data_IF_378436488328
#
_entry.id   IF_378436488328
#
_cell.length_a   1.000
_cell.length_b   1.000
_cell.length_c   1.000
_cell.angle_alpha   90.00
_cell.angle_beta   90.00
_cell.angle_gamma   90.00
#
_symmetry.space_group_name_H-M   'P 1'
#
loop_
_entity.id
_entity.type
_entity.pdbx_description
1 polymer ?
#
# COMPACT_ATOMS: atom_id res chain seq x y z
N UNK A 1 4.09 8.03 5.42
CA UNK A 1 4.21 7.00 3.96
C UNK A 1 4.45 7.22 2.87
N UNK A 2 5.31 8.90 3.06
CA UNK A 2 6.07 9.20 1.95
C UNK A 2 7.87 9.13 1.84
N UNK A 3 8.08 8.80 2.94
CA UNK A 3 9.58 8.30 3.26
C UNK A 3 9.04 6.42 3.30
N UNK A 4 8.24 6.08 3.13
CA UNK A 4 8.14 4.53 3.33
C UNK A 4 8.43 4.06 1.64
N UNK A 5 7.52 4.82 0.87
CA UNK A 5 7.10 5.08 -0.44
C UNK A 5 8.63 5.44 -1.25
N UNK A 6 10.18 5.76 -0.61
CA UNK A 6 10.82 6.75 -1.38
C UNK A 6 12.02 5.85 -1.05
N UNK A 7 12.84 6.18 -2.10
CA UNK A 7 13.86 5.46 -2.73
C UNK A 7 15.33 6.51 -2.72
N UNK A 8 16.57 5.39 -3.21
CA UNK A 8 17.85 6.39 -3.37
C UNK A 8 17.45 6.58 -4.69
N UNK A 9 17.64 7.99 -5.10
CA UNK A 9 18.15 8.72 -6.04
C UNK A 9 18.77 9.23 -6.46
N UNK A 10 18.92 8.56 -7.96
CA UNK A 10 20.00 9.11 -8.69
C UNK A 10 20.27 10.61 -9.10
N UNK A 11 21.49 11.24 -8.90
CA UNK A 11 21.63 13.03 -8.77
C UNK A 11 22.49 13.17 -10.04
N UNK A 12 22.63 12.14 -10.79
CA UNK A 12 23.93 12.14 -12.26
C UNK A 12 25.05 12.44 -11.22
N UNK A 13 26.06 13.63 -11.46
CA UNK A 13 27.63 13.84 -10.82
C UNK A 13 27.57 13.70 -9.23
N UNK A 14 26.49 13.65 -8.88
CA UNK A 14 26.74 13.87 -7.43
C UNK A 14 26.08 12.54 -6.98
N UNK A 15 26.77 12.14 -5.70
CA UNK A 15 25.86 10.50 -4.63
C UNK A 15 24.95 10.91 -4.60
N UNK A 16 24.02 9.59 -4.88
CA UNK A 16 22.65 9.48 -4.65
C UNK A 16 22.49 9.38 -3.14
N UNK A 17 21.14 9.79 -3.17
CA UNK A 17 20.91 10.20 -1.79
C UNK A 17 19.22 9.93 -1.87
N UNK A 18 18.56 9.46 -0.65
CA UNK A 18 17.25 9.42 -0.40
C UNK A 18 16.47 10.08 -0.47
N UNK A 19 15.74 9.84 -0.85
CA UNK A 19 14.33 10.94 -1.56
C UNK A 19 12.98 10.57 -1.56
N UNK A 20 12.01 11.01 -1.07
CA UNK A 20 10.51 10.88 -0.47
C UNK A 20 9.58 10.28 -1.49
N UNK A 21 8.87 9.75 -1.51
CA UNK A 21 7.90 9.60 -2.78
C UNK A 21 7.25 10.37 -3.08
N UNK A 22 6.44 9.94 -4.11
CA UNK A 22 5.13 11.10 -4.82
C UNK A 22 4.05 11.49 -4.09
N UNK A 23 3.96 12.73 -2.99
CA UNK A 23 2.88 13.08 -2.39
C UNK A 23 1.43 12.73 -3.18
N UNK A 24 0.67 12.97 -4.65
CA UNK A 24 -0.25 13.35 -5.56
C UNK A 24 -0.80 11.84 -5.40
N UNK A 25 0.27 11.01 -6.19
CA UNK A 25 -0.17 9.61 -6.13
C UNK A 25 -0.88 8.87 -5.03
N UNK A 26 0.28 8.83 -3.88
CA UNK A 26 0.05 8.36 -2.49
C UNK A 26 -1.41 8.91 -1.87
N UNK A 27 -1.38 10.21 -2.00
CA UNK A 27 -3.15 10.46 -1.59
C UNK A 27 -3.90 10.31 -2.45
N UNK A 28 -3.75 10.07 -3.56
CA UNK A 28 -4.91 10.09 -4.55
C UNK A 28 -5.83 8.85 -4.89
N UNK A 29 -4.57 7.97 -4.30
CA UNK A 29 -4.71 6.29 -4.60
C UNK A 29 -5.70 6.38 -3.31
N UNK A 30 -5.25 6.72 -2.00
CA UNK A 30 -5.92 6.65 -0.53
C UNK A 30 -7.25 7.39 -0.29
N UNK A 31 -7.66 8.37 -1.14
CA UNK A 31 -8.85 8.87 -1.80
C UNK A 31 -9.53 8.25 -2.29
N UNK A 32 -9.36 7.64 -2.74
CA UNK A 32 -10.33 6.30 -3.59
C UNK A 32 -10.47 4.88 -2.98
N UNK A 33 -9.34 4.77 -1.99
CA UNK A 33 -10.03 3.32 -1.16
C UNK A 33 -10.61 3.98 -0.08
N UNK A 34 -11.03 4.94 0.31
CA UNK A 34 -11.98 6.06 0.93
C UNK A 34 -13.25 6.19 0.65
N UNK A 35 -13.31 6.52 -0.60
CA UNK A 35 -14.63 6.58 -1.52
C UNK A 35 -15.51 5.00 -1.94
N UNK A 36 -14.40 3.89 -1.66
CA UNK A 36 -14.73 2.24 -1.76
C UNK A 36 -15.15 2.08 -0.20
N UNK A 37 -14.45 2.83 0.79
CA UNK A 37 -15.33 2.29 2.14
C UNK A 37 -13.73 1.44 2.44
N UNK A 38 -13.12 0.92 2.48
CA UNK A 38 -12.16 0.45 2.61
C UNK A 38 -11.22 0.72 3.73
N UNK A 39 -10.97 2.07 3.60
CA UNK A 39 -10.21 3.11 4.55
C UNK A 39 -10.97 4.21 5.27
N UNK A 40 -10.78 4.43 6.22
CA UNK A 40 -11.46 5.30 6.85
C UNK A 40 -10.34 7.06 7.46
N UNK A 41 -10.98 8.05 7.28
CA UNK A 41 -10.10 9.32 7.83
C UNK A 41 -10.53 9.22 9.23
N UNK A 42 -8.99 9.62 9.75
CA UNK A 42 -9.54 9.69 11.18
C UNK A 42 -8.81 11.07 11.50
N UNK A 43 -8.99 11.96 12.46
CA UNK A 43 -7.97 13.30 12.58
C UNK A 43 -6.66 13.18 12.69
N UNK A 44 -6.03 11.74 13.39
CA UNK A 44 -4.39 11.69 13.24
C UNK A 44 -4.34 10.97 12.03
N UNK A 45 -4.96 10.47 11.32
CA UNK A 45 -4.64 10.19 10.00
C UNK A 45 -5.89 8.91 9.00
N UNK A 46 -5.19 7.80 8.72
CA UNK A 46 -6.23 7.10 7.78
C UNK A 46 -5.87 5.86 8.91
N UNK A 47 -7.18 4.82 8.62
CA UNK A 47 -6.72 3.39 9.32
C UNK A 47 -7.75 2.81 8.10
N UNK A 48 -7.24 1.27 8.06
CA UNK A 48 -8.43 0.62 7.65
C UNK A 48 -9.67 0.38 8.42
N UNK A 49 -10.83 0.45 7.30
CA UNK A 49 -12.01 -0.11 7.62
C UNK A 49 -12.31 -1.58 8.58
N UNK A 50 -13.03 -1.93 9.38
CA UNK A 50 -13.40 -3.87 9.39
C UNK A 50 -13.68 -4.22 7.75
N UNK A 51 -14.51 -3.74 7.09
CA UNK A 51 -14.79 -3.69 5.73
C UNK A 51 -13.26 -4.52 4.97
N UNK A 52 -12.66 -3.22 4.82
CA UNK A 52 -11.30 -3.33 4.37
C UNK A 52 -10.11 -4.54 5.12
N UNK A 53 -10.26 -4.36 6.01
CA UNK A 53 -9.60 -5.89 6.94
C UNK A 53 -10.08 -7.35 6.13
N UNK A 54 -11.03 -7.48 6.26
CA UNK A 54 -12.45 -8.68 5.96
C UNK A 54 -11.88 -9.40 4.61
N UNK A 55 -11.77 -8.00 3.99
CA UNK A 55 -11.64 -8.25 1.87
C UNK A 55 -10.12 -8.37 2.24
N UNK A 56 -9.24 -7.90 2.90
CA UNK A 56 -7.67 -8.32 2.61
C UNK A 56 -7.30 -10.26 3.12
N UNK A 57 -8.62 -10.38 4.47
CA UNK A 57 -8.67 -11.43 4.70
C UNK A 57 -8.80 -12.76 4.14
N UNK A 58 -9.86 -12.56 3.53
CA UNK A 58 -10.52 -13.25 2.37
C UNK A 58 -9.52 -13.57 1.30
N UNK A 59 -9.16 -12.09 1.04
CA UNK A 59 -8.02 -12.40 -0.17
C UNK A 59 -6.80 -13.26 0.11
N UNK A 60 -6.38 -13.28 1.50
CA UNK A 60 -5.06 -13.60 1.88
C UNK A 60 -5.57 -15.42 1.93
N UNK A 61 -6.55 -15.70 2.26
CA UNK A 61 -6.96 -17.03 2.03
C UNK A 61 -7.31 -17.77 1.26
N UNK A 62 -7.56 -17.21 0.13
CA UNK A 62 -7.73 -17.60 -1.26
C UNK A 62 -6.39 -17.71 -1.94
N UNK A 63 -5.83 -16.95 -1.93
CA UNK A 63 -4.48 -16.84 -2.64
C UNK A 63 -3.53 -18.43 -1.77
N UNK A 64 -3.26 -18.37 -0.77
CA UNK A 64 -2.62 -19.25 0.17
C UNK A 64 -3.41 -20.53 0.04
N UNK A 65 -4.97 -20.88 -0.34
CA UNK A 65 -5.48 -22.46 -0.76
C UNK A 65 -4.98 -22.19 -2.22
N UNK A 66 -4.63 -21.06 -3.42
CA UNK A 66 -3.87 -21.72 -4.59
C UNK A 66 -2.70 -21.53 -4.65
N UNK A 67 -2.15 -20.95 -4.10
CA UNK A 67 -0.58 -21.64 -3.75
C UNK A 67 0.12 -22.80 -3.66
N UNK A 68 -1.00 -23.22 -2.48
CA UNK A 68 -1.31 -24.44 -1.67
C UNK A 68 -1.43 -25.97 -3.22
N UNK A 69 -2.49 -25.08 -4.08
CA UNK A 69 -3.24 -25.83 -5.10
C UNK A 69 -1.60 -25.81 -6.32
N UNK A 70 -1.36 -24.78 -6.23
CA UNK A 70 -0.19 -24.49 -7.55
C UNK A 70 0.98 -25.26 -7.35
N UNK A 71 1.04 -25.84 -5.49
CA UNK A 71 2.70 -26.61 -5.83
C UNK A 71 2.08 -28.09 -5.71
N UNK A 72 2.49 -28.69 -7.02
CA UNK A 72 2.90 -29.89 -7.22
C UNK A 72 4.34 -29.71 -7.40
N UNK A 73 5.13 -30.32 -6.76
CA UNK A 73 6.85 -30.71 -7.43
C UNK A 73 7.99 -29.40 -6.66
#
# INVERSE_FOLDING_TARGET
MRSIYGGKKDRGSRPSQFRKGSGSILRKSLQQLETAGLVLHDKTGRRVSPAGISYMDGLADRIAKESAARAPQ
#
